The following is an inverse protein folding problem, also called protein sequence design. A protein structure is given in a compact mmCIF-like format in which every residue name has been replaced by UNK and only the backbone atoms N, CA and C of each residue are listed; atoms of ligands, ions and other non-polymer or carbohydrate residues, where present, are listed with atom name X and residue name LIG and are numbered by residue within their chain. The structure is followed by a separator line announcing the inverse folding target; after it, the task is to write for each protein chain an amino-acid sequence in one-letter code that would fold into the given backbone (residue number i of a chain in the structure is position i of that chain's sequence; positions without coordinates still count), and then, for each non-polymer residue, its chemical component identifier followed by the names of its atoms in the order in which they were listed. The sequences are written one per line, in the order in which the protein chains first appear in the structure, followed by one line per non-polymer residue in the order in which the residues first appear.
data_IF_039629680163
#
_entry.id   IF_039629680163
#
_cell.length_a   1.000
_cell.length_b   1.000
_cell.length_c   1.000
_cell.angle_alpha   90.00
_cell.angle_beta   90.00
_cell.angle_gamma   90.00
#
_symmetry.space_group_name_H-M   'P 1'
#
loop_
_entity.id
_entity.type
_entity.pdbx_description
1 polymer ?
#
# COMPACT_ATOMS: atom_id res chain seq x y z
N UNK A 1 -23.07 -1.25 -3.92
CA UNK A 1 -21.56 -1.57 -3.83
C UNK A 1 -21.30 -1.63 -2.52
N UNK A 2 -20.96 -2.64 -2.15
CA UNK A 2 -20.01 -2.54 -1.19
C UNK A 2 -18.91 -2.22 -0.63
N UNK A 3 -18.27 -1.33 0.25
CA UNK A 3 -16.81 -1.55 0.55
C UNK A 3 -16.29 -2.64 0.87
N UNK A 4 -14.44 -3.26 0.16
CA UNK A 4 -13.98 -3.62 0.69
C UNK A 4 -12.59 -3.01 1.50
N UNK A 5 -12.50 -3.62 2.72
CA UNK A 5 -11.78 -3.31 3.70
C UNK A 5 -10.87 -4.18 4.15
N UNK A 6 -9.14 -3.72 4.27
CA UNK A 6 -8.39 -5.03 4.47
C UNK A 6 -7.46 -4.82 5.12
N UNK A 7 -6.58 -5.73 5.88
CA UNK A 7 -5.71 -5.02 6.69
C UNK A 7 -4.50 -5.18 6.07
N UNK A 8 -3.31 -3.85 6.22
CA UNK A 8 -2.24 -4.05 5.54
C UNK A 8 -1.51 -4.50 6.83
N UNK A 9 -0.38 -4.86 7.05
CA UNK A 9 1.08 -4.95 7.46
C UNK A 9 1.91 -4.33 7.23
N UNK A 10 2.64 -3.08 7.56
CA UNK A 10 3.38 -2.00 6.61
C UNK A 10 4.43 -2.63 7.57
N UNK A 11 5.90 -2.29 6.85
CA UNK A 11 7.12 -1.94 7.59
C UNK A 11 8.04 -0.99 6.57
N UNK A 12 8.36 -0.13 7.79
CA UNK A 12 9.33 1.08 6.90
C UNK A 12 10.52 0.24 6.20
N UNK A 13 10.77 0.08 4.85
CA UNK A 13 11.91 -0.64 3.75
C UNK A 13 12.93 -0.33 3.97
N UNK A 14 13.36 1.30 4.14
CA UNK A 14 14.68 1.69 4.69
C UNK A 14 15.15 0.69 6.07
N UNK A 15 14.50 0.55 6.96
CA UNK A 15 14.28 0.16 8.00
C UNK A 15 15.10 -1.41 7.93
N UNK A 16 14.36 -1.71 7.22
CA UNK A 16 14.20 -3.54 7.20
C UNK A 16 15.79 -3.77 5.98
N UNK A 17 15.91 -2.90 5.22
CA UNK A 17 17.47 -2.96 4.75
C UNK A 17 18.41 -2.99 5.65
N UNK A 18 18.51 -1.68 6.61
CA UNK A 18 19.83 -1.29 7.39
C UNK A 18 19.83 -2.26 8.46
N UNK A 19 18.60 -3.16 8.78
CA UNK A 19 18.24 -4.70 9.45
C UNK A 19 19.42 -5.73 8.71
N UNK A 20 18.84 -5.75 7.82
CA UNK A 20 19.11 -6.92 7.25
C UNK A 20 21.06 -6.79 6.49
N UNK A 21 21.24 -5.69 6.35
CA UNK A 21 22.77 -5.07 5.95
C UNK A 21 23.37 -5.20 7.64
N UNK A 22 22.61 -5.63 8.94
CA UNK A 22 23.91 -4.99 10.11
C UNK A 22 24.34 -4.26 10.38
N UNK A 23 23.44 -2.81 9.61
CA UNK A 23 23.59 -1.28 10.22
C UNK A 23 22.55 -0.81 11.02
N UNK A 24 22.18 -1.26 11.29
CA UNK A 24 20.83 -1.14 12.45
C UNK A 24 20.43 -2.69 13.58
N UNK A 25 20.10 -2.50 15.12
CA UNK A 25 20.44 -3.57 15.66
C UNK A 25 18.69 -3.41 16.42
N UNK A 26 17.94 -1.81 15.83
CA UNK A 26 16.64 -1.64 16.18
C UNK A 26 15.87 -2.52 15.21
N UNK A 27 14.65 -2.61 15.97
CA UNK A 27 13.51 -3.13 15.08
C UNK A 27 13.08 -2.29 14.34
N UNK A 28 12.38 -3.14 12.94
CA UNK A 28 11.89 -2.30 12.13
C UNK A 28 10.64 -1.51 12.26
N UNK A 29 10.57 -0.22 12.08
CA UNK A 29 9.22 0.42 12.48
C UNK A 29 7.85 -0.44 11.36
N UNK A 30 6.96 -0.82 12.00
CA UNK A 30 5.91 -1.71 11.65
C UNK A 30 4.33 -1.17 11.99
N UNK A 31 3.41 -1.19 11.32
CA UNK A 31 2.09 -1.32 11.81
C UNK A 31 1.16 -1.66 11.23
N UNK A 32 -0.02 -1.95 11.71
CA UNK A 32 -1.28 -2.79 10.98
C UNK A 32 -2.08 -1.84 10.79
N UNK A 33 -2.45 -1.45 10.01
CA UNK A 33 -3.57 -0.73 9.37
C UNK A 33 -4.63 -0.99 8.70
N UNK A 34 -5.85 -0.81 8.70
CA UNK A 34 -6.94 -1.13 7.67
C UNK A 34 -7.15 0.26 6.59
N UNK A 35 -7.42 -0.66 4.76
CA UNK A 35 -7.09 0.43 4.38
C UNK A 35 -8.36 -0.48 3.62
N UNK A 36 -9.10 0.75 2.72
CA UNK A 36 -10.01 0.29 1.25
C UNK A 36 -9.65 -0.13 0.30
N UNK A 37 -9.80 -1.01 -0.43
CA UNK A 37 -9.76 -1.36 -1.52
C UNK A 37 -10.42 -0.71 -2.71
N UNK A 38 -9.53 -0.01 -3.40
CA UNK A 38 -9.92 1.13 -4.44
C UNK A 38 -9.00 0.74 -5.98
N UNK A 39 -9.66 0.17 -6.89
CA UNK A 39 -8.99 0.01 -8.04
C UNK A 39 -9.17 1.00 -8.69
N UNK A 40 -10.10 2.02 -8.61
CA UNK A 40 -10.11 3.56 -9.13
C UNK A 40 -8.54 3.95 -8.74
N UNK A 41 -8.38 3.96 -7.69
CA UNK A 41 -6.98 4.60 -7.08
C UNK A 41 -5.77 3.98 -7.49
N UNK A 42 -4.44 4.71 -7.88
CA UNK A 42 -3.57 4.40 -8.69
C UNK A 42 -2.51 3.65 -7.82
N UNK A 43 -2.61 4.26 -6.63
CA UNK A 43 -1.34 3.88 -5.68
C UNK A 43 -1.54 3.86 -4.09
N UNK A 44 -0.45 3.29 -3.37
CA UNK A 44 -0.91 3.05 -1.74
C UNK A 44 -0.90 4.39 -1.07
N UNK A 45 -2.13 4.91 -0.61
CA UNK A 45 -2.08 5.81 -0.17
C UNK A 45 -2.51 5.97 1.80
N UNK A 46 -1.77 6.58 2.20
CA UNK A 46 -1.60 6.89 4.00
C UNK A 46 -2.11 7.69 4.36
N UNK A 47 -2.85 7.82 5.39
CA UNK A 47 -2.87 8.93 6.46
C UNK A 47 -1.66 9.34 6.80
N UNK A 48 -1.86 11.17 7.43
CA UNK A 48 -0.30 10.89 7.51
C UNK A 48 0.29 10.62 9.39
N UNK A 49 -1.15 10.41 9.59
CA UNK A 49 -0.92 9.42 11.46
C UNK A 49 0.04 8.37 11.14
N UNK A 50 -0.20 7.73 10.10
CA UNK A 50 0.04 6.38 9.13
C UNK A 50 2.11 6.63 8.98
N UNK A 51 1.52 7.27 8.30
CA UNK A 51 3.14 7.65 7.54
C UNK A 51 4.04 7.94 8.48
N UNK A 52 3.29 8.79 9.55
CA UNK A 52 4.41 9.80 10.76
C UNK A 52 4.37 8.25 11.82
N UNK A 53 4.08 7.84 12.15
CA UNK A 53 4.18 6.41 12.90
C UNK A 53 5.19 5.17 12.11
N UNK A 54 5.14 5.07 10.83
CA UNK A 54 6.05 4.44 9.95
C UNK A 54 7.49 5.14 9.81
N UNK A 55 7.53 6.64 10.21
CA UNK A 55 9.16 7.26 10.17
C UNK A 55 9.42 7.23 8.87
N UNK A 56 8.39 7.56 7.68
CA UNK A 56 9.00 7.43 6.25
C UNK A 56 9.26 9.22 6.09
N UNK A 57 10.06 9.41 5.58
CA UNK A 57 10.37 10.92 5.09
C UNK A 57 9.71 11.51 3.59
N UNK A 58 9.30 12.23 3.44
CA UNK A 58 8.51 12.89 2.17
C UNK A 58 10.14 12.68 1.44
N UNK A 59 9.36 12.64 -0.17
CA UNK A 59 10.66 12.14 -1.14
C UNK A 59 10.46 13.02 -2.15
N UNK A 60 9.44 13.53 -2.84
CA UNK A 60 8.65 13.88 -4.11
C UNK A 60 7.54 14.40 -3.38
N UNK A 61 6.68 15.30 -4.95
CA UNK A 61 5.35 15.87 -4.19
C UNK A 61 5.16 15.19 -5.70
N UNK A 62 3.56 15.37 -6.10
CA UNK A 62 2.95 14.79 -7.33
C UNK A 62 1.26 15.25 -7.30
N UNK A 63 0.93 15.39 -7.98
CA UNK A 63 -0.45 16.37 -8.38
C UNK A 63 -1.28 15.03 -8.37
N UNK A 64 -2.44 14.88 -7.95
CA UNK A 64 -3.54 14.24 -7.75
C UNK A 64 -4.74 14.78 -8.17
N UNK A 65 -5.51 13.69 -9.27
CA UNK A 65 -6.74 14.53 -9.51
C UNK A 65 -7.74 13.48 -8.91
N UNK A 66 -8.75 14.47 -7.89
CA UNK A 66 -9.39 14.17 -6.76
C UNK A 66 -11.12 14.68 -7.35
N UNK A 67 -11.85 14.07 -6.85
CA UNK A 67 -13.28 14.81 -7.19
C UNK A 67 -13.54 16.49 -6.93
N UNK A 68 -12.42 16.58 -6.32
CA UNK A 68 -12.68 18.08 -5.44
C UNK A 68 -11.24 19.19 -6.33
N UNK A 69 -11.21 18.16 -7.42
CA UNK A 69 -10.02 18.85 -8.36
C UNK A 69 -8.53 18.61 -8.04
N UNK A 70 -7.99 19.22 -8.77
CA UNK A 70 -5.92 18.86 -8.46
C UNK A 70 -5.69 18.80 -7.23
N UNK A 71 -5.48 17.92 -6.43
CA UNK A 71 -4.52 18.33 -4.93
C UNK A 71 -3.09 17.86 -5.23
N UNK A 72 -1.53 19.00 -4.56
CA UNK A 72 -1.12 18.21 -4.38
C UNK A 72 -0.69 17.46 -3.29
N UNK A 73 -0.01 15.91 -3.58
CA UNK A 73 0.04 15.10 -3.06
C UNK A 73 1.87 14.74 -2.85
N UNK A 74 2.50 14.63 -1.26
CA UNK A 74 3.26 14.18 -1.08
C UNK A 74 4.04 12.80 -1.01
N UNK A 75 4.96 12.21 -1.97
CA UNK A 75 5.16 11.20 -1.82
C UNK A 75 6.85 10.51 -0.91
N UNK A 76 6.24 9.57 -0.37
CA UNK A 76 7.41 9.07 0.80
C UNK A 76 7.89 7.85 0.27
N UNK A 77 9.03 7.67 1.31
CA UNK A 77 9.84 6.90 1.16
C UNK A 77 9.10 5.41 1.53
N UNK A 78 9.46 4.24 0.65
CA UNK A 78 8.85 3.03 1.10
C UNK A 78 8.60 2.50 1.82
N UNK A 79 7.00 1.52 1.68
CA UNK A 79 7.18 0.46 2.54
C UNK A 79 7.00 -0.68 2.04
N UNK A 80 7.50 -2.26 2.98
CA UNK A 80 7.35 -3.32 2.83
C UNK A 80 5.94 -3.75 3.28
N UNK A 81 4.76 -4.04 2.21
CA UNK A 81 3.55 -4.23 2.51
C UNK A 81 3.28 -6.10 2.65
N UNK A 82 2.76 -6.43 3.23
CA UNK A 82 1.99 -7.62 3.63
C UNK A 82 0.59 -7.55 3.67
N UNK A 83 0.06 -8.52 2.92
CA UNK A 83 -1.08 -8.89 2.47
C UNK A 83 -1.49 -10.58 1.87
N UNK A 84 -2.36 -10.93 2.61
CA UNK A 84 -2.66 -12.07 2.14
C UNK A 84 -1.62 -13.47 1.78
N UNK A 85 -0.57 -13.21 2.52
CA UNK A 85 1.03 -14.12 2.56
C UNK A 85 1.70 -13.68 0.91
N UNK A 86 0.93 -12.80 0.52
CA UNK A 86 1.81 -11.87 -0.47
C UNK A 86 2.46 -10.63 0.42
N UNK A 87 3.87 -10.29 -0.35
CA UNK A 87 4.76 -8.53 -0.39
C UNK A 87 4.90 -8.24 -1.46
N UNK A 88 5.41 -6.68 -1.49
CA UNK A 88 5.76 -5.96 -1.91
C UNK A 88 6.40 -4.84 -1.44
N UNK A 89 7.02 -3.73 -2.26
CA UNK A 89 7.45 -2.73 -1.81
C UNK A 89 6.89 -1.60 -2.39
N UNK A 90 6.34 -0.50 -1.84
CA UNK A 90 5.81 0.34 -2.66
C UNK A 90 5.78 1.90 -1.94
N UNK A 91 5.87 2.45 -3.32
CA UNK A 91 6.18 4.59 -2.35
C UNK A 91 4.85 4.86 -1.93
N UNK A 92 5.01 5.59 -0.66
CA UNK A 92 3.78 6.01 -0.11
C UNK A 92 3.14 7.38 -0.67
N UNK A 93 1.88 7.52 -0.96
CA UNK A 93 1.61 8.75 -0.72
C UNK A 93 0.56 9.25 -0.03
N UNK A 94 0.52 10.60 1.15
CA UNK A 94 -0.47 10.91 1.74
C UNK A 94 -1.66 11.31 0.86
N UNK A 95 -2.58 10.80 1.93
CA UNK A 95 -3.86 11.39 2.02
C UNK A 95 -4.42 12.13 3.62
N UNK A 96 -5.40 12.97 3.29
CA UNK A 96 -6.52 13.58 4.18
C UNK A 96 -6.82 12.55 5.31
N UNK A 97 -6.19 13.07 6.56
CA UNK A 97 -6.54 12.97 7.76
C UNK A 97 -7.81 11.81 7.67
N UNK A 98 -8.98 12.08 7.29
CA UNK A 98 -10.11 12.05 7.57
C UNK A 98 -11.00 10.93 6.44
N UNK A 99 -9.85 10.87 5.16
CA UNK A 99 -10.16 9.91 4.51
C UNK A 99 -9.23 8.36 4.90
N UNK A 100 -9.99 7.67 4.65
CA UNK A 100 -9.32 5.81 4.62
C UNK A 100 -8.29 5.72 4.05
N UNK A 101 -7.01 5.00 4.38
CA UNK A 101 -5.86 4.44 3.58
C UNK A 101 -6.80 3.54 2.52
N UNK A 102 -5.94 3.82 1.50
CA UNK A 102 -6.54 3.49 0.06
C UNK A 102 -5.38 2.33 -0.24
N UNK A 103 -5.89 1.27 -0.65
CA UNK A 103 -4.84 0.64 -1.25
C UNK A 103 -5.25 0.54 -3.02
N UNK A 104 -4.72 1.16 -3.56
CA UNK A 104 -4.84 1.19 -5.09
C UNK A 104 -4.50 0.15 -6.31
N UNK A 105 -4.56 0.48 -7.31
CA UNK A 105 -4.34 -0.83 -8.59
C UNK A 105 -2.83 -1.18 -8.59
N UNK A 106 -2.11 -0.37 -8.74
CA UNK A 106 -0.83 -0.81 -8.22
C UNK A 106 -0.07 -2.19 -7.52
N UNK A 107 -0.65 -1.67 -6.29
CA UNK A 107 -0.39 -2.67 -5.22
C UNK A 107 -1.23 -3.99 -5.74
N UNK A 108 -2.54 -3.66 -5.93
CA UNK A 108 -3.19 -5.14 -6.43
C UNK A 108 -2.48 -5.74 -7.73
N UNK A 109 -2.23 -5.14 -8.64
CA UNK A 109 -1.84 -5.78 -9.75
C UNK A 109 -0.27 -6.27 -9.19
N UNK A 110 0.69 -6.32 -8.70
CA UNK A 110 1.74 -6.21 -7.94
C UNK A 110 1.40 -7.84 -7.33
N UNK A 111 0.63 -7.53 -6.43
CA UNK A 111 0.07 -9.06 -5.36
C UNK A 111 -0.86 -9.80 -6.08
N UNK A 112 -1.32 -9.36 -7.27
CA UNK A 112 -1.91 -10.23 -8.23
C UNK A 112 -2.97 -10.74 -7.42
N UNK A 113 -3.75 -9.52 -6.78
CA UNK A 113 -4.99 -9.75 -6.40
C UNK A 113 -5.68 -8.72 -6.91
N UNK A 114 -7.15 -9.62 -7.07
CA UNK A 114 -8.03 -9.01 -7.54
C UNK A 114 -9.27 -8.68 -6.58
N UNK A 115 -10.03 -7.89 -6.81
CA UNK A 115 -11.70 -7.43 -5.93
C UNK A 115 -12.98 -7.99 -6.75
N UNK A 116 -13.28 -8.74 -5.07
CA UNK A 116 -14.50 -9.81 -5.82
C UNK A 116 -15.67 -9.06 -4.96
N UNK A 117 -16.71 -8.11 -6.19
CA UNK A 117 -17.70 -7.83 -5.39
C UNK A 117 -18.83 -8.57 -4.85
N UNK A 118 -19.03 -9.23 -5.26
CA UNK A 118 -19.79 -10.82 -5.09
C UNK A 118 -19.63 -10.63 -3.40
N UNK A 119 -18.33 -11.23 -3.10
CA UNK A 119 -18.10 -11.89 -2.27
C UNK A 119 -17.50 -10.84 -0.88
N UNK A 120 -17.62 -9.23 -1.34
CA UNK A 120 -16.60 -8.44 -0.96
C UNK A 120 -15.74 -8.76 -0.29
N UNK A 121 -15.02 -9.17 -1.05
CA UNK A 121 -13.35 -9.33 -0.59
C UNK A 121 -11.96 -9.37 -1.42
N UNK A 122 -10.75 -9.48 -1.25
CA UNK A 122 -9.82 -9.86 -1.84
C UNK A 122 -9.62 -11.31 -2.15
N UNK A 123 -9.47 -11.39 -3.54
CA UNK A 123 -9.12 -12.97 -3.35
C UNK A 123 -8.07 -12.68 -4.95
N UNK A 124 -6.87 -14.19 -4.50
CA UNK A 124 -6.01 -14.08 -5.82
C UNK A 124 -6.66 -13.95 -7.50
N UNK A 125 -5.81 -13.55 -8.02
CA UNK A 125 -6.35 -13.44 -9.75
C UNK A 125 -6.82 -15.17 -9.81
N UNK A 126 -8.27 -15.28 -10.38
CA UNK A 126 -8.06 -16.40 -10.89
C UNK A 126 -8.02 -17.07 -12.36
N UNK A 127 -7.00 -16.10 -12.90
CA UNK A 127 -6.48 -15.95 -14.28
C UNK A 127 -5.12 -17.21 -13.79
N UNK A 128 -4.67 -16.70 -12.39
CA UNK A 128 -3.23 -17.95 -12.23
C UNK A 128 -2.94 -18.17 -10.87
N UNK A 129 -4.50 -18.62 -11.14
CA UNK A 129 -4.92 -19.69 -8.97
C UNK A 129 -4.68 -19.26 -8.28
N UNK A 130 -3.46 -20.04 -7.07
CA UNK A 130 -4.02 -19.33 -5.91
C UNK A 130 -2.32 -18.94 -5.32
N UNK A 131 -0.88 -18.83 -6.69
CA UNK A 131 0.18 -18.74 -6.94
C UNK A 131 0.42 -17.29 -6.97
N UNK A 132 1.31 -16.31 -6.83
CA UNK A 132 1.58 -15.33 -7.06
C UNK A 132 2.70 -15.30 -8.73
N UNK A 133 2.04 -14.78 -9.89
CA UNK A 133 2.11 -15.10 -10.92
C UNK A 133 2.47 -13.82 -11.63
N UNK A 134 3.92 -13.15 -12.21
CA UNK A 134 4.10 -12.17 -12.91
C UNK A 134 4.34 -12.39 -14.27
N UNK A 135 3.88 -11.59 -14.97
CA UNK A 135 3.91 -11.52 -16.53
C UNK A 135 4.59 -11.23 -17.22
N UNK A 136 5.28 -11.56 -18.14
CA UNK A 136 7.06 -11.08 -19.00
C UNK A 136 6.52 -11.27 -20.75
N UNK A 137 7.06 -10.46 -21.47
CA UNK A 137 7.08 -10.11 -22.59
C UNK A 137 8.44 -10.84 -22.97
#
# INVERSE_FOLDING_TARGET
MGRITVKLKLSNQGDLVLRNRKLSKREPRQLEVEALVDSGATRLYLKPSVIRALGLKKVDEGESQTTNGVRTRGVYEPVRLELMGRHGTFDVVDIDENIPNLLGQIPLEYLDLVADSKSRRLRPNPAHGEKLMTEEY
#
